data_IF_460221453870
#
_entry.id   IF_460221453870
#
_cell.length_a   1.000
_cell.length_b   1.000
_cell.length_c   1.000
_cell.angle_alpha   90.00
_cell.angle_beta   90.00
_cell.angle_gamma   90.00
#
_symmetry.space_group_name_H-M   'P 1'
#
loop_
_entity.id
_entity.type
_entity.pdbx_description
1 polymer ?
#
# COMPACT_ATOMS: atom_id res chain seq x y z
N UNK A 1 0.73 -13.33 19.14
CA UNK A 1 -0.16 -13.62 17.95
C UNK A 1 -0.71 -12.07 18.24
N UNK A 2 -0.73 -10.96 17.98
CA UNK A 2 -0.94 -9.55 17.83
C UNK A 2 -2.44 -9.45 17.36
N UNK A 3 -3.15 -8.69 18.38
CA UNK A 3 -4.64 -9.03 17.92
C UNK A 3 -4.41 -7.65 16.71
N UNK A 4 -5.01 -7.96 15.47
CA UNK A 4 -4.85 -6.89 14.75
C UNK A 4 -5.64 -5.47 15.62
N UNK A 5 -5.06 -4.50 15.67
CA UNK A 5 -4.94 -3.30 16.23
C UNK A 5 -5.39 -2.19 14.84
N UNK A 6 -6.71 -1.35 15.07
CA UNK A 6 -6.86 -0.22 14.08
C UNK A 6 -6.60 1.08 15.42
N UNK A 7 -5.86 2.31 15.02
CA UNK A 7 -6.12 3.46 15.42
C UNK A 7 -6.13 4.21 14.54
N UNK A 8 -7.76 5.27 15.07
CA UNK A 8 -7.98 5.90 14.55
C UNK A 8 -7.45 7.51 15.22
N UNK A 9 -6.55 8.38 15.11
CA UNK A 9 -5.78 9.25 15.71
C UNK A 9 -6.72 10.41 15.08
N UNK A 10 -7.33 11.24 16.13
CA UNK A 10 -8.72 12.13 16.03
C UNK A 10 -8.22 13.74 16.91
N UNK A 11 -8.25 14.59 15.90
CA UNK A 11 -8.77 16.00 17.04
C UNK A 11 -10.14 15.62 17.86
N UNK A 12 -9.80 16.09 18.98
CA UNK A 12 -11.42 15.70 20.40
C UNK A 12 -12.18 16.66 19.66
N UNK A 13 -12.47 17.31 19.02
CA UNK A 13 -13.35 17.96 17.88
C UNK A 13 -14.58 17.34 17.04
N UNK A 14 -13.52 16.35 16.83
CA UNK A 14 -13.82 15.53 14.94
C UNK A 14 -13.96 14.02 15.67
N UNK A 15 -13.95 13.79 16.93
CA UNK A 15 -13.97 12.43 17.37
C UNK A 15 -15.59 11.92 18.23
N UNK A 16 -16.16 12.86 18.26
CA UNK A 16 -17.54 12.81 18.77
C UNK A 16 -18.39 12.25 17.64
N UNK A 17 -17.92 12.41 16.68
CA UNK A 17 -18.67 12.38 14.97
C UNK A 17 -18.24 10.73 14.77
N UNK A 18 -16.75 10.79 14.64
CA UNK A 18 -16.57 9.27 14.61
C UNK A 18 -16.69 8.09 15.97
N UNK A 19 -16.87 8.26 16.81
CA UNK A 19 -17.70 7.58 17.72
C UNK A 19 -19.07 7.27 17.65
N UNK A 20 -20.04 8.46 17.14
CA UNK A 20 -21.34 8.67 17.02
C UNK A 20 -21.42 7.21 15.52
N UNK A 21 -20.50 7.31 14.49
CA UNK A 21 -20.72 6.31 13.65
C UNK A 21 -20.43 5.03 13.71
N UNK A 22 -19.67 4.93 14.47
CA UNK A 22 -19.16 3.77 15.32
C UNK A 22 -20.23 2.81 15.92
N UNK A 23 -21.05 3.48 17.05
CA UNK A 23 -21.94 3.59 17.49
C UNK A 23 -23.40 2.70 16.82
N UNK A 24 -23.30 3.71 15.66
CA UNK A 24 -24.55 3.52 14.73
C UNK A 24 -24.27 2.02 14.32
N UNK A 25 -22.82 1.79 13.97
CA UNK A 25 -22.53 0.44 12.66
C UNK A 25 -22.46 -0.82 13.68
N UNK A 26 -22.86 -0.48 15.37
CA UNK A 26 -22.45 -1.78 15.98
C UNK A 26 -21.16 -1.79 16.41
N UNK A 27 -19.72 -1.14 16.15
CA UNK A 27 -18.66 -1.81 16.54
C UNK A 27 -18.53 -1.73 18.04
N UNK A 28 -17.70 -2.47 18.68
CA UNK A 28 -16.94 -1.84 19.77
C UNK A 28 -15.14 -1.35 19.63
N UNK A 29 -15.50 -0.61 20.91
CA UNK A 29 -13.64 -0.11 20.26
C UNK A 29 -13.32 0.93 21.92
N UNK A 30 -12.05 0.80 22.09
CA UNK A 30 -11.89 1.27 23.14
C UNK A 30 -11.14 2.75 23.03
N UNK A 31 -11.38 3.74 23.82
CA UNK A 31 -10.77 5.20 23.60
C UNK A 31 -9.65 5.22 24.45
N UNK A 32 -8.59 6.31 24.31
CA UNK A 32 -7.50 6.65 24.36
C UNK A 32 -7.40 8.57 24.49
N UNK A 33 -7.95 9.12 25.12
CA UNK A 33 -7.26 10.13 25.01
C UNK A 33 -6.70 10.67 25.86
N UNK A 34 -5.41 11.58 25.20
CA UNK A 34 -4.06 12.37 25.31
C UNK A 34 -4.62 13.83 25.40
N UNK A 35 -4.84 14.91 25.82
CA UNK A 35 -4.69 16.33 25.62
C UNK A 35 -5.73 16.63 24.53
N UNK A 36 -5.39 17.19 23.23
CA UNK A 36 -6.54 17.87 22.57
C UNK A 36 -6.37 16.41 21.52
N UNK A 37 -6.07 15.40 21.44
CA UNK A 37 -6.40 14.13 21.00
C UNK A 37 -7.15 13.17 21.29
N UNK A 38 -8.06 12.64 20.19
CA UNK A 38 -8.97 11.10 20.92
C UNK A 38 -8.30 10.13 19.77
N UNK A 39 -7.75 8.96 20.55
CA UNK A 39 -7.46 7.81 19.74
C UNK A 39 -8.55 6.55 19.91
N UNK A 40 -9.16 6.19 18.82
CA UNK A 40 -9.93 5.02 18.90
C UNK A 40 -9.11 3.94 18.57
N UNK A 41 -9.39 2.93 19.34
CA UNK A 41 -8.54 1.87 18.78
C UNK A 41 -9.86 0.34 19.17
N UNK A 42 -9.65 0.00 17.36
CA UNK A 42 -10.67 -1.32 17.02
C UNK A 42 -9.84 -2.61 17.45
N UNK A 43 -10.17 -3.36 17.97
CA UNK A 43 -9.34 -4.82 18.38
C UNK A 43 -10.11 -5.92 17.80
N UNK A 44 -9.08 -7.19 17.26
CA UNK A 44 -9.56 -8.27 16.62
C UNK A 44 -10.41 -8.23 15.66
N UNK A 45 -12.07 -8.68 16.01
CA UNK A 45 -12.85 -9.07 14.88
C UNK A 45 -13.31 -7.62 14.91
N UNK A 46 -13.76 -6.56 15.50
CA UNK A 46 -14.21 -5.14 15.15
C UNK A 46 -13.21 -4.42 14.49
N UNK A 47 -12.09 -5.02 14.57
CA UNK A 47 -11.17 -4.13 12.87
C UNK A 47 -11.32 -4.49 12.27
N UNK A 48 -11.74 -6.22 11.79
CA UNK A 48 -12.27 -6.76 10.84
C UNK A 48 -13.89 -6.21 10.03
N UNK A 49 -14.94 -6.70 11.22
CA UNK A 49 -15.86 -5.98 10.54
C UNK A 49 -15.93 -4.70 10.46
N UNK A 50 -15.14 -3.67 10.83
CA UNK A 50 -15.11 -2.34 10.71
C UNK A 50 -14.42 -2.49 8.91
N UNK A 51 -13.12 -2.70 8.72
CA UNK A 51 -12.84 -2.98 7.50
C UNK A 51 -13.84 -3.26 6.48
N UNK A 52 -14.10 -4.79 6.65
CA UNK A 52 -15.22 -4.92 6.17
C UNK A 52 -16.51 -4.17 5.34
N UNK A 53 -16.93 -3.21 6.18
CA UNK A 53 -18.34 -1.86 5.98
C UNK A 53 -17.62 -1.28 4.79
N UNK A 54 -16.06 -0.61 5.10
CA UNK A 54 -15.61 -0.04 3.88
C UNK A 54 -15.17 -0.94 3.15
N UNK A 55 -14.57 -2.24 2.75
CA UNK A 55 -14.49 -3.09 1.40
C UNK A 55 -16.12 -3.13 0.58
N UNK A 56 -17.22 -2.70 1.54
CA UNK A 56 -18.70 -3.05 0.89
C UNK A 56 -18.67 -1.68 -0.07
N UNK A 57 -18.02 -0.77 -0.25
CA UNK A 57 -17.87 0.62 -0.60
C UNK A 57 -16.96 1.05 -1.15
N UNK A 58 -15.84 0.13 -1.33
CA UNK A 58 -14.32 0.32 -1.98
C UNK A 58 -13.93 0.96 -3.39
N UNK A 59 -15.25 1.22 -4.17
CA UNK A 59 -14.98 1.84 -5.39
C UNK A 59 -15.79 3.29 -5.27
N UNK A 60 -15.71 3.94 -3.78
CA UNK A 60 -15.80 4.99 -3.69
C UNK A 60 -14.73 5.83 -2.43
N UNK A 61 -14.14 4.98 -1.81
CA UNK A 61 -12.71 5.08 -0.87
C UNK A 61 -11.74 5.79 -1.99
N UNK A 62 -11.00 6.85 -1.22
CA UNK A 62 -9.80 7.20 -1.90
C UNK A 62 -8.45 7.71 -0.55
N UNK A 63 -7.07 7.54 -0.57
CA UNK A 63 -6.56 7.81 0.59
C UNK A 63 -6.60 6.97 1.17
N UNK A 64 -6.39 7.38 3.11
CA UNK A 64 -6.03 6.16 3.91
C UNK A 64 -7.36 5.07 4.54
N UNK A 65 -9.07 5.51 3.72
CA UNK A 65 -9.64 4.04 4.28
C UNK A 65 -9.00 3.44 3.13
N UNK A 66 -8.41 3.54 2.09
CA UNK A 66 -8.37 2.54 1.18
C UNK A 66 -6.81 1.55 2.02
N UNK A 67 -5.69 1.89 2.68
CA UNK A 67 -5.15 1.59 3.24
C UNK A 67 -4.99 0.83 4.14
N UNK A 68 -6.19 1.14 4.84
CA UNK A 68 -7.14 0.01 6.15
C UNK A 68 -7.21 -0.55 5.87
N UNK A 69 -8.02 -0.97 4.66
CA UNK A 69 -8.93 -2.04 3.67
C UNK A 69 -7.47 -3.02 3.14
N UNK A 70 -6.36 -2.30 2.88
CA UNK A 70 -5.52 -3.20 2.52
C UNK A 70 -5.12 -3.85 3.97
N UNK A 71 -4.27 -3.12 4.78
CA UNK A 71 -3.34 -3.89 6.30
C UNK A 71 -4.67 -4.64 6.99
N UNK A 72 -6.17 -4.09 7.02
CA UNK A 72 -6.69 -5.27 7.46
C UNK A 72 -7.11 -6.68 6.69
N UNK A 73 -6.97 -6.51 5.42
CA UNK A 73 -7.45 -7.56 4.63
C UNK A 73 -6.01 -8.33 4.73
N UNK A 74 -4.60 -8.20 4.00
CA UNK A 74 -3.42 -8.41 4.81
C UNK A 74 -3.82 -9.41 6.01
N UNK A 75 -3.90 -8.96 7.26
CA UNK A 75 -4.24 -9.42 8.14
C UNK A 75 -5.17 -11.01 8.21
N UNK A 76 -6.29 -10.93 7.45
CA UNK A 76 -7.92 -11.65 7.25
C UNK A 76 -6.99 -12.74 6.23
N UNK A 77 -5.87 -12.54 5.80
CA UNK A 77 -5.27 -13.76 4.57
C UNK A 77 -4.65 -14.37 5.28
N UNK A 78 -3.51 -13.83 6.29
CA UNK A 78 -2.75 -14.38 6.88
C UNK A 78 -3.50 -15.14 8.06
N UNK A 79 -4.56 -14.92 8.49
CA UNK A 79 -5.36 -15.19 9.52
C UNK A 79 -5.59 -16.76 9.68
N UNK A 80 -6.79 -16.79 8.56
CA UNK A 80 -7.51 -17.14 7.85
C UNK A 80 -6.40 -18.32 6.57
N UNK A 81 -5.57 -18.21 6.66
CA UNK A 81 -4.61 -18.90 5.51
C UNK A 81 -5.42 -18.91 4.46
N UNK A 82 -6.13 -17.87 3.84
CA UNK A 82 -6.64 -17.77 2.36
C UNK A 82 -5.55 -17.93 1.32
N UNK A 83 -6.12 -18.30 0.40
CA UNK A 83 -5.23 -18.86 -0.89
C UNK A 83 -5.89 -18.42 -2.30
N UNK A 84 -5.39 -17.73 -3.32
CA UNK A 84 -5.95 -17.21 -4.72
C UNK A 84 -6.02 -18.83 -5.77
N UNK A 85 -7.32 -18.41 -6.01
CA UNK A 85 -7.56 -19.71 -7.34
C UNK A 85 -8.13 -19.06 -8.52
N UNK A 86 -6.96 -18.70 -9.34
CA UNK A 86 -7.34 -18.27 -11.14
C UNK A 86 -7.40 -19.43 -12.12
N UNK A 87 -8.21 -19.51 -12.56
CA UNK A 87 -8.75 -20.33 -13.77
C UNK A 87 -8.46 -19.46 -15.47
N UNK A 88 -7.10 -20.14 -16.08
CA UNK A 88 -7.40 -19.62 -16.74
C UNK A 88 -7.38 -20.46 -18.20
N UNK A 89 -7.48 -19.89 -19.56
CA UNK A 89 -7.65 -20.52 -20.84
C UNK A 89 -7.41 -21.89 -21.19
N UNK A 90 -6.37 -21.82 -21.15
CA UNK A 90 -5.63 -23.09 -21.30
C UNK A 90 -4.05 -23.14 -19.47
N UNK A 91 -4.09 -24.39 -20.29
CA UNK A 91 -3.25 -25.06 -19.45
C UNK A 91 -1.64 -24.49 -19.98
N UNK A 92 -0.79 -24.21 -20.72
CA UNK A 92 0.03 -23.04 -21.25
C UNK A 92 -0.03 -21.72 -20.45
N UNK A 93 -0.78 -21.08 -20.12
CA UNK A 93 -1.36 -19.88 -19.79
C UNK A 93 -1.60 -19.99 -18.20
N UNK A 94 -2.08 -21.42 -17.99
CA UNK A 94 -1.54 -21.77 -16.05
C UNK A 94 -0.40 -21.44 -15.50
N UNK A 95 0.53 -22.41 -16.54
CA UNK A 95 1.97 -22.68 -16.43
C UNK A 95 2.70 -21.11 -16.13
N UNK A 96 2.59 -20.44 -16.94
CA UNK A 96 3.09 -19.05 -17.59
C UNK A 96 2.52 -18.29 -16.17
N UNK A 97 1.01 -17.98 -15.90
CA UNK A 97 0.79 -17.31 -14.65
C UNK A 97 1.34 -17.91 -13.53
N UNK A 98 1.15 -18.99 -13.31
CA UNK A 98 2.08 -19.85 -11.92
C UNK A 98 3.54 -19.57 -12.02
N UNK A 99 4.02 -18.99 -12.72
CA UNK A 99 5.61 -18.94 -13.00
C UNK A 99 5.58 -17.27 -12.83
N UNK A 100 5.11 -16.19 -13.14
CA UNK A 100 5.23 -15.31 -12.43
C UNK A 100 4.41 -14.55 -11.42
N UNK A 101 3.47 -15.52 -10.66
CA UNK A 101 3.39 -15.16 -8.99
C UNK A 101 3.69 -15.73 -8.35
N UNK A 102 5.10 -16.66 -8.86
CA UNK A 102 5.72 -17.27 -7.98
C UNK A 102 7.50 -16.62 -7.41
N UNK A 103 7.54 -15.56 -8.00
CA UNK A 103 8.15 -14.17 -7.61
C UNK A 103 7.49 -13.89 -6.99
N UNK A 104 5.77 -13.95 -6.23
CA UNK A 104 5.64 -13.31 -4.77
C UNK A 104 5.49 -14.10 -3.81
N UNK A 105 4.70 -15.45 -4.27
CA UNK A 105 4.43 -16.13 -3.38
C UNK A 105 4.29 -17.76 -4.28
N UNK A 106 4.38 -18.89 -3.18
CA UNK A 106 4.34 -20.05 -3.71
C UNK A 106 3.29 -20.59 -4.46
N UNK A 107 3.51 -20.64 -6.06
CA UNK A 107 2.27 -20.54 -6.73
C UNK A 107 2.52 -21.75 -7.34
N UNK A 108 1.08 -22.90 -7.78
CA UNK A 108 1.38 -24.06 -8.72
C UNK A 108 0.33 -24.36 -9.45
N UNK A 109 0.61 -24.86 -10.78
CA UNK A 109 -0.38 -24.66 -12.07
C UNK A 109 -0.89 -25.89 -11.98
N UNK A 110 -2.08 -26.68 -12.16
CA UNK A 110 -3.09 -27.87 -12.18
C UNK A 110 -3.89 -27.71 -13.46
N UNK A 111 -3.33 -28.81 -14.93
CA UNK A 111 -4.56 -28.43 -16.12
C UNK A 111 -4.91 -26.44 -16.04
N UNK A 112 -5.83 -26.11 -16.29
CA UNK A 112 -6.15 -24.35 -16.01
C UNK A 112 -6.16 -24.35 -15.28
N UNK A 113 -5.85 -24.63 -13.88
CA UNK A 113 -6.08 -23.97 -12.47
C UNK A 113 -4.88 -23.61 -11.78
N UNK A 114 -4.62 -22.50 -11.44
CA UNK A 114 -3.59 -21.92 -10.72
C UNK A 114 -4.10 -22.18 -9.17
N UNK A 115 -3.13 -22.09 -7.96
CA UNK A 115 -3.40 -21.85 -6.84
C UNK A 115 -2.31 -21.12 -6.34
N UNK A 116 -1.71 -19.96 -5.60
CA UNK A 116 -1.24 -19.14 -5.03
C UNK A 116 -1.45 -19.40 -3.47
N UNK A 117 -0.45 -19.23 -2.71
CA UNK A 117 -0.54 -18.68 -1.13
C UNK A 117 -0.99 -17.29 -1.14
N UNK A 118 -1.19 -17.00 0.02
CA UNK A 118 -1.79 -15.57 0.51
C UNK A 118 -0.54 -14.26 0.01
N UNK A 119 0.04 -14.59 0.20
CA UNK A 119 1.20 -13.43 -0.36
C UNK A 119 0.63 -12.59 -1.78
N UNK A 120 -0.05 -13.49 -2.76
CA UNK A 120 -0.16 -13.23 -3.68
C UNK A 120 -1.93 -11.86 -3.67
N UNK A 121 -2.10 -12.53 -2.54
CA UNK A 121 -3.57 -11.93 -2.29
C UNK A 121 -3.35 -10.78 -1.90
N UNK A 122 -2.60 -10.22 -1.01
CA UNK A 122 -2.24 -9.34 -0.47
C UNK A 122 -1.38 -8.16 -1.25
N UNK A 123 -0.52 -8.79 -2.31
CA UNK A 123 -0.31 -8.04 -3.10
C UNK A 123 -1.35 -7.77 -4.21
N UNK A 124 -2.10 -8.38 -4.62
CA UNK A 124 -3.04 -7.81 -5.50
C UNK A 124 -4.16 -6.83 -5.15
N UNK A 125 -4.65 -6.67 -3.60
CA UNK A 125 -5.24 -6.33 -3.02
C UNK A 125 -4.61 -4.82 -3.08
N UNK A 126 -3.40 -5.02 -2.22
CA UNK A 126 -3.15 -3.60 -2.15
C UNK A 126 -2.56 -2.66 -3.45
N UNK A 127 -2.06 -3.25 -4.53
CA UNK A 127 -2.01 -2.64 -5.78
C UNK A 127 -3.64 -2.49 -6.53
N UNK A 128 -4.47 -3.57 -6.18
CA UNK A 128 -5.97 -2.96 -6.46
C UNK A 128 -6.75 -1.65 -5.84
N UNK A 129 -6.10 -1.50 -4.78
CA UNK A 129 -6.97 -0.60 -3.86
C UNK A 129 -6.10 0.48 -4.31
N UNK A 130 -4.56 0.68 -4.08
CA UNK A 130 -3.57 1.99 -4.44
C UNK A 130 -3.79 2.61 -5.48
N UNK A 131 -3.70 1.87 -6.74
CA UNK A 131 -3.51 2.44 -8.18
C UNK A 131 -5.12 2.43 -8.80
N UNK A 132 -5.26 3.47 -9.91
CA UNK A 132 -6.34 4.01 -10.26
C UNK A 132 -5.91 3.19 -11.64
N UNK A 133 -5.31 3.16 -12.04
CA UNK A 133 -5.26 2.34 -13.63
C UNK A 133 -5.35 1.00 -13.29
N UNK A 134 -5.00 0.44 -11.82
CA UNK A 134 -5.77 -1.09 -11.73
C UNK A 134 -7.06 -1.37 -11.57
N UNK A 135 -7.66 -0.14 -11.40
CA UNK A 135 -9.50 0.00 -10.95
C UNK A 135 -10.05 0.54 -12.24
N UNK A 136 -9.66 1.45 -13.16
CA UNK A 136 -10.07 1.61 -14.36
C UNK A 136 -10.63 0.67 -14.84
N UNK A 137 -12.09 0.83 -15.70
CA UNK A 137 -12.83 -0.20 -15.79
C UNK A 137 -13.18 -1.70 -15.83
N UNK A 138 -12.93 -1.78 -14.57
CA UNK A 138 -12.92 -3.41 -13.64
C UNK A 138 -13.04 -2.96 -11.97
N UNK A 139 -13.37 -1.90 -11.59
CA UNK A 139 -13.98 -1.61 -10.46
C UNK A 139 -15.13 -2.28 -9.69
N UNK A 140 -16.07 -3.18 -10.54
CA UNK A 140 -16.69 -4.20 -9.99
C UNK A 140 -16.07 -4.98 -9.92
N UNK A 141 -14.91 -5.56 -10.28
CA UNK A 141 -14.00 -6.88 -10.63
C UNK A 141 -13.93 -6.70 -9.28
N UNK A 142 -13.09 -5.23 -9.07
CA UNK A 142 -12.37 -5.38 -7.98
C UNK A 142 -12.89 -5.31 -6.65
N UNK A 143 -13.95 -4.77 -6.70
CA UNK A 143 -14.97 -4.72 -5.50
C UNK A 143 -15.29 -6.33 -5.08
N UNK A 144 -15.91 -6.80 -5.73
CA UNK A 144 -16.08 -8.46 -5.77
C UNK A 144 -14.50 -9.36 -5.42
N UNK A 145 -13.46 -8.88 -6.07
CA UNK A 145 -12.30 -9.56 -5.30
C UNK A 145 -11.99 -9.31 -3.83
N UNK A 146 -12.17 -8.14 -3.40
CA UNK A 146 -11.90 -7.53 -2.14
C UNK A 146 -12.88 -7.97 -1.26
N UNK A 147 -14.52 -8.18 -1.44
CA UNK A 147 -15.19 -8.77 -0.50
C UNK A 147 -15.53 -10.43 -0.54
N UNK A 148 -14.73 -11.07 -1.12
CA UNK A 148 -13.98 -12.54 -1.25
C UNK A 148 -12.73 -12.32 -0.01
N UNK A 149 -12.56 -11.57 -0.21
CA UNK A 149 -11.02 -11.87 0.81
C UNK A 149 -11.64 -11.57 2.42
N UNK A 150 -12.86 -10.44 2.68
CA UNK A 150 -13.23 -10.08 4.04
C UNK A 150 -14.71 -11.42 4.27
N UNK A 151 -14.68 -12.26 3.83
CA UNK A 151 -15.90 -13.35 3.49
C UNK A 151 -15.22 -14.20 4.60
N UNK A 152 -15.28 -14.58 6.18
CA UNK A 152 -14.47 -15.51 6.85
C UNK A 152 -14.64 -17.11 6.39
N UNK A 153 -15.59 -17.04 5.76
CA UNK A 153 -16.40 -18.53 5.07
C UNK A 153 -15.54 -19.13 4.45
N UNK A 154 -14.79 -18.52 3.23
CA UNK A 154 -14.05 -18.01 1.85
C UNK A 154 -12.25 -18.28 2.22
N UNK A 155 -12.06 -19.84 2.33
CA UNK A 155 -10.35 -19.62 2.18
C UNK A 155 -9.98 -19.90 0.80
N UNK A 156 -11.03 -20.08 -0.12
CA UNK A 156 -10.15 -19.78 -1.63
C UNK A 156 -11.00 -18.88 -2.04
N UNK A 157 -9.85 -18.20 -2.63
CA UNK A 157 -10.23 -16.72 -2.68
C UNK A 157 -10.22 -16.94 -4.15
N UNK A 158 -11.07 -16.68 -5.03
CA UNK A 158 -11.63 -16.56 -6.55
C UNK A 158 -10.93 -15.63 -7.19
N UNK A 159 -9.67 -14.91 -7.95
CA UNK A 159 -9.21 -14.19 -8.66
C UNK A 159 -9.97 -14.23 -9.95
N UNK A 160 -10.67 -12.94 -10.26
CA UNK A 160 -11.08 -13.49 -11.64
C UNK A 160 -10.26 -12.78 -13.03
N UNK A 161 -10.17 -13.49 -13.86
CA UNK A 161 -9.24 -13.46 -15.15
C UNK A 161 -9.20 -12.52 -15.42
N UNK A 162 -9.66 -11.46 -15.27
CA UNK A 162 -9.52 -10.08 -16.14
C UNK A 162 -8.96 -8.70 -14.79
N UNK A 163 -8.99 -9.27 -13.88
CA UNK A 163 -8.46 -8.46 -12.84
C UNK A 163 -6.87 -9.33 -12.79
N UNK A 164 -6.38 -10.61 -12.92
CA UNK A 164 -5.05 -10.71 -13.26
C UNK A 164 -4.21 -10.35 -14.58
N UNK A 165 -5.25 -10.51 -15.64
CA UNK A 165 -4.85 -9.77 -16.73
C UNK A 165 -4.45 -8.39 -16.77
N UNK A 166 -4.64 -7.60 -15.82
CA UNK A 166 -4.96 -6.24 -15.85
C UNK A 166 -3.30 -6.53 -14.87
N UNK A 167 -3.28 -7.43 -14.12
CA UNK A 167 -2.31 -7.07 -13.05
C UNK A 167 -0.64 -7.44 -14.33
N UNK A 168 -1.15 -8.48 -14.66
CA UNK A 168 0.43 -8.82 -15.71
C UNK A 168 0.36 -7.95 -16.60
N UNK A 169 -0.78 -7.08 -17.06
CA UNK A 169 -0.57 -6.02 -18.33
C UNK A 169 0.59 -4.90 -17.65
N UNK A 170 -0.09 -4.65 -16.14
CA UNK A 170 0.61 -3.16 -15.44
C UNK A 170 2.05 -3.82 -14.87
N UNK A 171 2.27 -5.04 -14.14
CA UNK A 171 3.11 -5.20 -13.23
C UNK A 171 4.01 -6.12 -13.71
N UNK A 172 4.30 -7.09 -14.71
CA UNK A 172 5.03 -7.43 -15.26
C UNK A 172 5.36 -7.49 -16.26
N UNK A 173 6.99 -7.71 -16.34
CA UNK A 173 7.67 -6.96 -17.34
C UNK A 173 7.97 -8.20 -18.28
N UNK A 174 7.95 -7.84 -19.61
CA UNK A 174 8.19 -8.65 -20.83
C UNK A 174 9.16 -9.01 -21.63
N UNK A 175 9.74 -10.14 -22.05
CA UNK A 175 11.25 -10.16 -22.98
C UNK A 175 10.53 -10.25 -24.08
N UNK A 176 11.24 -9.20 -25.32
CA UNK A 176 10.62 -8.73 -26.85
C UNK A 176 11.50 -8.92 -27.34
N UNK A 177 12.03 -9.93 -27.97
CA UNK A 177 13.17 -10.01 -29.00
C UNK A 177 14.72 -10.54 -27.95
N UNK A 178 15.16 -9.16 -28.10
CA UNK A 178 16.35 -9.02 -27.13
C UNK A 178 16.06 -7.39 -26.18
N UNK A 179 15.08 -6.83 -26.11
CA UNK A 179 14.40 -5.96 -25.41
C UNK A 179 13.62 -6.47 -24.14
N UNK A 180 13.31 -6.02 -23.05
CA UNK A 180 12.52 -5.92 -21.96
C UNK A 180 12.26 -4.84 -21.65
N UNK A 181 10.31 -5.17 -21.79
CA UNK A 181 9.41 -3.96 -21.72
C UNK A 181 8.93 -4.14 -20.35
N UNK A 182 8.95 -2.80 -19.70
CA UNK A 182 9.26 -2.81 -18.10
C UNK A 182 7.71 -2.02 -17.78
N UNK A 183 6.77 -2.53 -17.28
CA UNK A 183 5.51 -2.01 -17.14
C UNK A 183 5.95 -0.87 -16.24
N UNK A 184 4.76 0.09 -16.59
CA UNK A 184 4.96 1.78 -15.69
C UNK A 184 4.52 1.04 -13.67
N UNK A 185 3.60 0.16 -14.15
CA UNK A 185 3.19 -0.49 -12.74
C UNK A 185 4.32 -1.24 -11.92
N UNK A 186 5.14 -1.98 -12.42
CA UNK A 186 6.15 -2.60 -11.79
C UNK A 186 7.21 -1.18 -11.53
N UNK A 187 7.26 0.01 -12.07
CA UNK A 187 8.66 0.30 -11.50
C UNK A 187 7.66 1.32 -10.58
N UNK A 188 6.29 1.30 -10.33
CA UNK A 188 5.60 1.86 -8.98
C UNK A 188 5.65 1.07 -7.81
N UNK A 189 5.85 -0.28 -7.93
CA UNK A 189 6.37 -1.58 -6.86
C UNK A 189 7.75 -1.19 -6.39
N UNK A 190 8.62 -0.80 -7.52
CA UNK A 190 10.47 -0.55 -7.08
C UNK A 190 10.71 0.68 -6.35
N UNK A 191 9.64 1.88 -7.08
CA UNK A 191 9.65 3.14 -6.17
C UNK A 191 9.34 2.76 -4.77
N UNK A 192 7.98 2.19 -4.63
CA UNK A 192 7.03 2.02 -3.44
C UNK A 192 7.96 1.07 -2.56
N UNK A 193 8.61 0.00 -2.90
CA UNK A 193 9.90 -0.67 -1.99
C UNK A 193 11.07 -0.39 -1.59
N UNK A 194 11.15 0.69 -2.23
CA UNK A 194 12.76 1.46 -2.05
C UNK A 194 13.37 0.72 -2.29
N UNK A 195 13.49 1.02 -3.69
CA UNK A 195 14.63 -0.15 -4.54
C UNK A 195 15.71 0.57 -5.95
N UNK A 196 14.62 2.03 -5.93
CA UNK A 196 15.46 2.78 -7.39
C UNK A 196 15.84 4.19 -6.23
N UNK A 197 16.84 4.28 -6.95
CA UNK A 197 17.66 5.83 -6.80
C UNK A 197 17.06 6.54 -7.93
N UNK A 198 17.06 7.56 -7.82
CA UNK A 198 17.06 8.93 -9.00
C UNK A 198 15.60 8.90 -9.37
N UNK A 199 14.60 8.39 -8.92
CA UNK A 199 12.92 8.61 -9.02
C UNK A 199 12.21 9.94 -9.50
N UNK A 200 13.16 10.91 -8.29
CA UNK A 200 12.62 12.01 -8.46
C UNK A 200 12.82 13.21 -9.31
N UNK A 201 13.70 12.73 -10.54
CA UNK A 201 14.20 13.43 -11.37
C UNK A 201 13.41 13.23 -12.61
N UNK A 202 12.49 12.14 -12.77
CA UNK A 202 12.07 11.52 -13.65
C UNK A 202 10.65 12.99 -14.70
N UNK A 203 10.96 13.03 -15.63
CA UNK A 203 9.67 13.96 -16.64
C UNK A 203 8.49 14.03 -15.81
N UNK A 204 7.59 15.16 -15.96
CA UNK A 204 6.36 15.47 -15.10
C UNK A 204 5.49 14.46 -15.67
N UNK A 205 5.30 13.81 -17.10
CA UNK A 205 4.73 12.98 -17.74
C UNK A 205 4.64 11.52 -17.46
N UNK A 206 5.90 11.25 -17.32
CA UNK A 206 6.15 9.83 -16.98
C UNK A 206 5.84 9.90 -14.83
N UNK A 207 5.92 11.03 -14.09
CA UNK A 207 5.61 11.03 -12.90
C UNK A 207 3.83 11.33 -12.20
N UNK A 208 3.44 11.51 -13.56
CA UNK A 208 1.66 11.21 -14.25
C UNK A 208 1.33 9.70 -14.49
N UNK A 209 1.91 9.31 -15.01
CA UNK A 209 1.83 8.21 -15.44
C UNK A 209 1.95 6.96 -14.23
N UNK A 210 3.03 7.37 -13.64
CA UNK A 210 3.09 6.70 -12.19
C UNK A 210 1.83 6.72 -10.71
N UNK A 211 1.01 7.81 -11.68
CA UNK A 211 0.01 8.51 -10.29
C UNK A 211 1.21 9.09 -9.35
N UNK A 212 1.79 9.62 -9.40
CA UNK A 212 3.24 10.43 -8.24
C UNK A 212 2.86 11.61 -8.47
N UNK A 213 2.55 12.34 -7.55
CA UNK A 213 2.35 13.53 -6.85
C UNK A 213 3.19 14.26 -5.91
N UNK A 214 4.09 15.51 -6.27
CA UNK A 214 4.87 15.89 -4.84
C UNK A 214 3.63 16.12 -3.72
N UNK A 215 3.91 16.50 -2.80
CA UNK A 215 3.05 16.75 -1.66
C UNK A 215 3.63 17.77 -0.81
N UNK A 216 5.04 17.84 -0.90
CA UNK A 216 5.81 19.26 -0.57
C UNK A 216 6.97 18.89 0.18
N UNK A 217 7.99 19.92 0.44
CA UNK A 217 8.94 19.64 0.68
C UNK A 217 8.98 20.36 2.57
N UNK A 218 9.72 19.46 3.47
CA UNK A 218 9.66 19.34 4.74
C UNK A 218 11.17 19.36 5.27
N UNK A 219 11.46 19.56 6.62
CA UNK A 219 12.56 19.86 7.39
C UNK A 219 12.03 18.52 8.53
N UNK A 220 13.09 17.69 9.03
CA UNK A 220 12.64 16.79 9.81
C UNK A 220 13.75 17.14 10.61
N UNK A 221 13.65 16.87 11.76
CA UNK A 221 14.78 17.58 13.15
C UNK A 221 14.76 15.38 13.21
N UNK A 222 16.11 15.26 12.94
CA UNK A 222 16.93 13.61 13.30
C UNK A 222 17.48 14.29 14.14
N UNK A 223 17.21 13.94 15.61
CA UNK A 223 18.29 14.38 16.90
C UNK A 223 18.88 15.73 16.89
N UNK A 224 20.52 15.22 16.26
CA UNK A 224 21.23 16.15 16.50
C UNK A 224 21.88 16.70 15.00
N UNK A 225 20.74 16.37 14.20
CA UNK A 225 20.92 16.58 12.56
C UNK A 225 19.39 17.59 11.82
N UNK A 226 19.51 17.72 11.38
CA UNK A 226 18.46 18.42 10.34
C UNK A 226 18.43 17.84 9.02
N UNK A 227 17.50 17.04 8.35
CA UNK A 227 17.30 16.64 6.87
C UNK A 227 16.19 17.11 6.18
N UNK A 228 16.53 17.63 4.93
CA UNK A 228 14.94 18.31 4.03
C UNK A 228 14.70 16.85 3.65
N UNK A 229 13.47 16.66 3.60
CA UNK A 229 12.20 15.63 2.86
C UNK A 229 11.49 16.29 1.75
N UNK A 230 11.49 15.37 0.57
CA UNK A 230 10.60 16.02 -0.28
C UNK A 230 9.58 14.88 -0.43
N UNK A 231 8.15 15.02 -0.20
CA UNK A 231 7.64 13.86 0.33
C UNK A 231 6.65 13.83 -1.01
N UNK A 232 6.52 12.40 -1.47
CA UNK A 232 5.95 12.06 -2.46
C UNK A 232 4.27 11.28 -2.28
N UNK A 233 2.98 11.44 -2.84
CA UNK A 233 2.29 10.22 -2.64
C UNK A 233 2.41 9.02 -4.38
N UNK A 234 2.45 8.23 -3.80
CA UNK A 234 2.25 7.37 -5.61
C UNK A 234 0.75 6.48 -5.07
N UNK A 235 0.21 6.51 -6.30
CA UNK A 235 -1.04 6.55 -5.98
C UNK A 235 -1.49 7.10 -4.93
N UNK A 236 -2.90 6.10 -4.68
CA UNK A 236 -3.92 6.61 -3.50
C UNK A 236 -3.72 7.36 -2.03
N UNK A 237 -2.68 6.55 -1.51
CA UNK A 237 -2.41 6.40 -0.37
C UNK A 237 -0.71 5.83 0.46
N UNK A 238 0.03 5.60 -1.09
CA UNK A 238 1.77 5.32 -0.76
C UNK A 238 2.12 6.38 -0.31
N UNK A 239 3.27 6.56 0.74
CA UNK A 239 3.93 8.04 0.38
C UNK A 239 5.61 7.29 0.41
N UNK A 240 6.34 8.42 -0.64
CA UNK A 240 7.71 7.83 -0.84
C UNK A 240 8.27 9.19 -0.18
N UNK A 241 9.43 9.41 0.15
CA UNK A 241 10.45 10.19 0.49
C UNK A 241 11.98 10.43 -0.18
N UNK A 242 12.22 11.53 -0.45
CA UNK A 242 13.95 11.94 -1.22
C UNK A 242 14.41 12.45 -0.15
N UNK A 243 15.21 12.28 1.26
CA UNK A 243 15.72 13.01 2.44
C UNK A 243 17.21 12.93 1.98
N UNK A 244 17.72 14.45 2.24
CA UNK A 244 19.04 15.18 2.06
C UNK A 244 19.35 15.94 3.33
N UNK A 245 21.06 16.04 3.33
CA UNK A 245 21.83 16.94 3.98
C UNK A 245 22.02 15.76 5.62
N UNK A 246 21.43 14.14 5.16
CA UNK A 246 22.59 13.25 6.15
C UNK A 246 22.23 12.38 5.80
N UNK A 247 23.49 11.05 6.23
CA UNK A 247 23.76 9.94 5.68
C UNK A 247 23.04 9.02 6.12
N UNK A 248 23.05 7.92 5.48
CA UNK A 248 22.20 6.79 5.70
C UNK A 248 22.04 5.65 6.52
N UNK A 249 23.68 6.12 7.42
CA UNK A 249 23.78 5.29 8.98
C UNK A 249 22.90 6.29 9.70
N UNK A 250 22.70 7.64 9.95
CA UNK A 250 22.12 9.23 10.64
C UNK A 250 20.78 8.03 10.58
N UNK A 251 20.01 8.25 9.32
CA UNK A 251 18.48 7.93 8.60
C UNK A 251 18.47 6.31 9.42
N UNK A 252 19.19 5.90 9.14
CA UNK A 252 18.96 4.20 9.69
C UNK A 252 18.75 4.10 11.13
N UNK A 253 19.80 4.46 11.75
CA UNK A 253 19.68 4.24 13.18
C UNK A 253 18.12 5.14 14.03
N UNK A 254 17.92 6.41 13.11
CA UNK A 254 17.04 7.22 13.75
C UNK A 254 15.29 6.41 12.89
N UNK A 255 15.42 5.71 12.24
CA UNK A 255 14.20 4.77 11.70
C UNK A 255 14.09 3.74 12.53
N UNK A 256 15.17 3.07 13.46
CA UNK A 256 15.24 1.78 13.86
C UNK A 256 14.96 1.14 13.10
N UNK A 257 15.94 0.86 11.41
CA UNK A 257 15.64 0.42 10.24
C UNK A 257 16.83 -0.46 10.07
N UNK A 258 16.55 -1.87 9.74
CA UNK A 258 17.89 -2.73 9.34
C UNK A 258 18.16 -2.83 7.75
N UNK A 259 17.30 -1.81 7.06
CA UNK A 259 17.38 -2.12 5.35
C UNK A 259 18.05 -1.33 4.96
N UNK A 260 19.01 -1.60 3.69
CA UNK A 260 19.59 -0.74 2.79
C UNK A 260 18.94 0.63 2.34
N UNK A 261 19.31 1.83 2.48
CA UNK A 261 19.08 3.17 1.91
C UNK A 261 19.29 3.28 0.57
N UNK A 262 18.67 3.31 -1.01
CA UNK A 262 19.57 3.67 -1.79
C UNK A 262 19.54 4.74 -1.74
N UNK A 263 20.75 5.69 -2.58
CA UNK A 263 21.61 6.53 -2.63
C UNK A 263 22.15 6.99 -3.64
N UNK A 264 21.79 8.38 -3.99
CA UNK A 264 22.21 8.34 -5.33
C UNK A 264 22.35 9.87 -5.08
N UNK A 265 23.80 10.87 -5.78
CA UNK A 265 23.77 12.30 -5.66
C UNK A 265 23.35 12.86 -4.16
N UNK A 266 23.76 11.86 -3.07
CA UNK A 266 23.90 13.03 -2.04
C UNK A 266 22.68 12.55 -1.58
N UNK A 267 21.67 11.95 -1.92
CA UNK A 267 19.82 11.91 -1.99
C UNK A 267 19.93 10.46 -1.41
N UNK A 268 18.95 10.21 -0.53
CA UNK A 268 18.39 8.93 0.15
C UNK A 268 16.90 8.94 -0.03
N UNK A 269 17.10 7.63 -0.59
CA UNK A 269 15.28 7.02 -1.44
C UNK A 269 14.75 6.15 -0.49
N UNK A 270 13.59 6.40 0.42
CA UNK A 270 12.41 6.32 1.47
C UNK A 270 11.90 5.05 0.66
N UNK A 271 11.78 3.90 0.85
CA UNK A 271 10.39 3.19 1.04
C UNK A 271 9.02 3.59 1.23
N UNK A 272 7.62 3.09 0.71
CA UNK A 272 6.74 3.35 1.34
C UNK A 272 6.22 3.26 2.92
N UNK A 273 7.27 2.27 3.52
CA UNK A 273 7.36 1.96 5.16
C UNK A 273 8.51 2.69 5.74
N UNK A 274 10.06 3.17 5.57
CA UNK A 274 10.42 3.97 5.75
C UNK A 274 10.05 5.32 5.90
N UNK A 275 9.05 5.88 5.11
CA UNK A 275 8.71 7.03 4.93
C UNK A 275 7.23 6.58 5.81
N UNK A 276 6.59 5.91 6.13
CA UNK A 276 5.47 6.31 7.14
C UNK A 276 6.27 5.68 8.87
N UNK A 277 7.51 5.41 8.76
CA UNK A 277 7.83 5.52 9.74
C UNK A 277 8.68 7.13 10.43
N UNK A 278 9.16 7.60 9.40
CA UNK A 278 9.45 8.60 9.29
C UNK A 278 8.46 9.67 10.11
N UNK A 279 7.10 9.66 8.98
CA UNK A 279 6.19 10.85 9.36
C UNK A 279 5.27 10.25 10.86
N UNK A 280 5.49 8.93 11.37
CA UNK A 280 4.61 8.27 12.89
C UNK A 280 5.49 8.80 13.59
N UNK A 281 6.91 9.49 13.52
CA UNK A 281 7.30 10.03 14.74
C UNK A 281 7.24 11.89 14.77
N UNK A 282 6.54 12.35 13.69
CA UNK A 282 5.67 13.49 13.94
C UNK A 282 6.94 14.74 13.80
N UNK A 283 7.93 14.19 13.18
CA UNK A 283 9.00 15.36 13.43
C UNK A 283 9.03 16.66 12.02
N UNK A 284 8.19 16.28 11.25
CA UNK A 284 8.28 16.84 9.78
C UNK A 284 7.73 18.31 10.03
N UNK A 285 8.27 19.18 9.87
CA UNK A 285 8.00 20.64 9.72
C UNK A 285 8.24 21.26 8.41
N UNK A 286 6.90 22.02 7.86
CA UNK A 286 6.69 22.56 6.38
C UNK A 286 8.06 23.30 6.32
N UNK A 287 8.52 23.20 5.19
CA UNK A 287 9.80 24.31 4.63
C UNK A 287 8.94 25.31 4.82
N UNK A 288 9.28 26.93 4.82
CA UNK A 288 8.32 27.98 4.75
C UNK A 288 9.52 28.10 3.46
N UNK A 289 9.64 27.92 2.08
CA UNK A 289 10.40 28.20 1.12
C UNK A 289 9.37 29.12 0.38
N UNK A 290 9.28 30.34 0.19
CA UNK A 290 8.83 31.20 -0.53
C UNK A 290 7.40 31.66 -0.59
N UNK A 291 7.33 33.73 0.28
CA UNK A 291 6.29 33.68 -0.11
C UNK A 291 6.81 34.84 -1.71
N UNK A 292 5.80 35.02 -2.64
CA UNK A 292 6.30 35.51 -3.85
C UNK A 292 6.56 37.20 -3.50
N UNK A 293 7.57 37.71 -4.09
CA UNK A 293 7.43 39.10 -3.97
C UNK A 293 6.36 40.05 -4.10
#
# INVERSE_FOLDING_TARGET
MENVLVEINLAREEAASARSLLDRLGFSYSVVESGDRVRIVLAGRQAVAFAAGYAAIVDKLEGEPLELVYLVGELIVEHFGKYAVLKMPTPGEAREAASHISVIAPAEARGRVVRAGGGFLTRLLDVSLNFRQMKKGVAQVVKTFVSQIYDPRKRAVYVPLRLYRRFAELYIPRTVGTQVEVPGGWLQLVIGNGVLAGWDVMPPDFMEELEMRRLGTYVAQLEDAEAEVELYALGEYWKVAVVKGVDAATLLDYLDAEDEIPQQDGKLYLSRWATAELLKRGVLRKSNTQRPP
#
